data_IF_546586526282
#
_entry.id   IF_546586526282
#
_cell.length_a   1.000
_cell.length_b   1.000
_cell.length_c   1.000
_cell.angle_alpha   90.00
_cell.angle_beta   90.00
_cell.angle_gamma   90.00
#
_symmetry.space_group_name_H-M   'P 1'
#
loop_
_entity.id
_entity.type
_entity.pdbx_description
1 polymer ?
#
# COMPACT_ATOMS: atom_id res chain seq x y z
N UNK A 1 -16.30 13.41 0.81
CA UNK A 1 -17.69 13.89 -0.41
C UNK A 1 -17.60 13.16 -1.54
N UNK A 2 -16.54 13.18 -2.22
CA UNK A 2 -16.51 11.89 -3.23
C UNK A 2 -16.30 10.90 -3.27
N UNK A 3 -15.54 9.86 -2.33
CA UNK A 3 -14.97 9.18 -1.99
C UNK A 3 -16.28 8.65 -1.45
N UNK A 4 -17.43 9.01 -0.45
CA UNK A 4 -18.33 8.53 0.37
C UNK A 4 -19.89 8.69 -0.97
N UNK A 5 -19.76 9.34 -1.64
CA UNK A 5 -20.49 8.75 -3.01
C UNK A 5 -20.06 7.79 -3.70
N UNK A 6 -19.28 7.55 -3.92
CA UNK A 6 -18.64 6.46 -4.82
C UNK A 6 -19.09 4.96 -4.09
N UNK A 7 -18.57 5.20 -2.64
CA UNK A 7 -18.85 4.48 -1.41
C UNK A 7 -20.33 3.99 -1.45
N UNK A 8 -21.22 4.75 -1.33
CA UNK A 8 -22.76 4.59 -0.86
C UNK A 8 -23.55 4.46 -2.43
N UNK A 9 -23.44 4.68 -3.52
CA UNK A 9 -23.76 4.52 -4.33
C UNK A 9 -23.47 3.16 -5.49
N UNK A 10 -22.27 2.81 -5.58
CA UNK A 10 -21.71 1.70 -6.73
C UNK A 10 -22.01 0.44 -5.84
N UNK A 11 -22.79 -0.51 -7.01
CA UNK A 11 -23.67 -1.95 -6.82
C UNK A 11 -22.28 -2.89 -6.58
N UNK A 12 -21.20 -2.70 -6.74
CA UNK A 12 -19.98 -3.18 -6.51
C UNK A 12 -18.56 -2.07 -6.20
N UNK A 13 -18.71 -2.03 -4.72
CA UNK A 13 -17.44 -1.08 -3.80
C UNK A 13 -16.08 -1.48 -4.65
N UNK A 14 -16.03 -0.50 -5.77
CA UNK A 14 -14.43 -0.58 -5.65
C UNK A 14 -13.17 0.52 -5.37
N UNK A 15 -13.06 -0.83 -4.45
CA UNK A 15 -12.51 -0.18 -3.13
C UNK A 15 -10.54 0.61 -3.66
N UNK A 16 -10.48 0.34 -5.00
CA UNK A 16 -9.02 1.22 -5.73
C UNK A 16 -9.49 2.77 -5.73
N UNK A 17 -10.91 2.45 -6.65
CA UNK A 17 -10.99 3.83 -6.48
C UNK A 17 -11.08 4.76 -4.92
N UNK A 18 -11.97 3.78 -4.08
CA UNK A 18 -12.03 4.92 -2.72
C UNK A 18 -11.12 5.10 -2.25
N UNK A 19 -10.21 4.17 -2.17
CA UNK A 19 -8.56 4.27 -1.91
C UNK A 19 -7.84 6.25 -2.52
N UNK A 20 -8.09 5.55 -3.52
CA UNK A 20 -7.42 6.82 -4.37
C UNK A 20 -8.09 8.16 -3.95
N UNK A 21 -9.31 8.09 -3.87
CA UNK A 21 -9.56 9.53 -3.48
C UNK A 21 -9.59 9.81 -2.08
N UNK A 22 -9.35 8.82 -0.83
CA UNK A 22 -8.96 9.66 0.35
C UNK A 22 -7.69 9.93 0.76
N UNK A 23 -6.51 9.22 -0.24
CA UNK A 23 -5.24 9.38 -0.09
C UNK A 23 -5.11 10.97 -0.54
N UNK A 24 -5.50 11.34 -1.80
CA UNK A 24 -5.65 12.57 -2.15
C UNK A 24 -6.33 13.47 -1.05
N UNK A 25 -7.47 13.06 -0.43
CA UNK A 25 -7.98 13.79 0.22
C UNK A 25 -7.58 13.68 1.81
N UNK A 26 -6.23 13.66 2.14
CA UNK A 26 -5.59 13.63 2.93
C UNK A 26 -6.32 13.63 4.62
N UNK A 27 -6.73 12.57 4.57
CA UNK A 27 -7.83 12.26 5.82
C UNK A 27 -8.09 10.75 6.62
N UNK A 28 -6.79 10.63 6.85
CA UNK A 28 -6.31 8.99 7.29
C UNK A 28 -7.42 8.51 8.20
N UNK A 29 -8.17 9.26 9.38
CA UNK A 29 -8.98 8.75 10.33
C UNK A 29 -9.98 8.52 9.53
N UNK A 30 -10.82 9.01 8.73
CA UNK A 30 -12.27 8.86 8.16
C UNK A 30 -11.68 7.87 7.28
N UNK A 31 -10.45 7.59 6.72
CA UNK A 31 -10.64 6.37 5.82
C UNK A 31 -10.22 5.25 6.60
N UNK A 32 -9.69 4.98 7.45
CA UNK A 32 -9.81 4.03 8.53
C UNK A 32 -11.34 3.39 9.24
N UNK A 33 -12.40 4.46 9.35
CA UNK A 33 -13.74 4.19 9.20
C UNK A 33 -14.34 3.55 8.79
N UNK A 34 -13.82 4.00 7.56
CA UNK A 34 -14.35 3.20 5.95
C UNK A 34 -13.87 1.91 5.28
N UNK A 35 -12.95 1.52 5.97
CA UNK A 35 -12.17 0.56 6.19
C UNK A 35 -12.72 -1.01 6.28
N UNK A 36 -13.20 -0.50 7.45
CA UNK A 36 -13.37 -1.68 8.55
C UNK A 36 -14.95 -2.00 8.15
N UNK A 37 -15.49 -1.69 6.94
CA UNK A 37 -16.98 -2.46 6.55
C UNK A 37 -17.03 -4.26 6.60
N UNK A 38 -18.28 -4.77 6.96
CA UNK A 38 -18.15 -6.27 7.47
C UNK A 38 -17.50 -7.19 5.81
N UNK A 39 -16.67 -7.48 5.91
CA UNK A 39 -16.50 -8.39 4.55
C UNK A 39 -15.00 -8.15 3.97
N UNK A 40 -14.40 -7.36 4.51
CA UNK A 40 -12.90 -6.73 3.76
C UNK A 40 -11.79 -7.71 4.00
N UNK A 41 -10.76 -8.18 3.27
CA UNK A 41 -10.14 -8.98 2.96
C UNK A 41 -8.73 -7.63 2.76
N UNK A 42 -7.43 -8.88 4.03
CA UNK A 42 -6.31 -7.73 4.05
C UNK A 42 -5.72 -7.24 3.34
N UNK A 43 -6.30 -7.36 2.02
CA UNK A 43 -5.49 -6.81 0.69
C UNK A 43 -5.88 -4.97 0.75
N UNK A 44 -7.49 -4.58 0.94
CA UNK A 44 -7.81 -3.41 1.34
C UNK A 44 -7.37 -2.56 2.15
N UNK A 45 -6.42 -3.34 3.39
CA UNK A 45 -5.56 -2.15 4.38
C UNK A 45 -4.03 -2.19 3.62
N UNK A 46 -3.70 -3.60 3.26
CA UNK A 46 -2.40 -3.35 2.34
C UNK A 46 -2.24 -1.97 0.99
N UNK A 47 -3.56 -2.08 0.51
CA UNK A 47 -3.75 -1.22 -0.20
C UNK A 47 -3.11 0.37 -0.01
N UNK A 48 -4.62 0.23 0.63
CA UNK A 48 -4.46 2.06 1.30
C UNK A 48 -2.95 2.18 2.44
N UNK A 49 -2.46 1.42 3.04
CA UNK A 49 -0.91 2.03 3.67
C UNK A 49 0.02 1.87 2.50
N UNK A 50 0.29 1.23 1.29
CA UNK A 50 0.91 0.99 0.03
C UNK A 50 0.69 2.52 -0.80
N UNK A 51 -0.26 3.05 -0.52
CA UNK A 51 -0.53 4.21 -1.16
C UNK A 51 0.21 5.10 -0.79
N UNK A 52 -0.49 5.19 0.37
CA UNK A 52 0.03 6.70 1.65
C UNK A 52 1.82 5.78 1.42
N UNK A 53 2.65 5.37 1.05
CA UNK A 53 3.84 5.05 1.32
C UNK A 53 4.55 5.31 -0.15
N UNK A 54 3.43 4.98 -0.88
CA UNK A 54 4.19 5.48 -2.49
C UNK A 54 3.88 6.79 -2.83
N UNK A 55 3.46 7.38 -2.24
CA UNK A 55 3.22 8.76 -1.98
C UNK A 55 4.18 9.40 -1.49
N UNK A 56 4.81 9.00 -0.56
CA UNK A 56 5.80 9.37 0.72
C UNK A 56 5.23 9.85 1.28
N UNK A 57 4.25 9.76 2.13
CA UNK A 57 3.37 10.20 3.14
C UNK A 57 3.44 9.20 4.05
N UNK A 58 4.58 8.41 5.12
CA UNK A 58 4.88 7.76 6.12
C UNK A 58 4.00 8.23 7.11
N UNK A 59 3.61 9.39 7.53
CA UNK A 59 3.12 10.22 8.58
C UNK A 59 1.38 9.64 8.22
N UNK A 60 0.81 9.61 7.29
CA UNK A 60 -0.49 9.18 7.45
C UNK A 60 -0.74 7.74 6.89
N UNK A 61 0.41 7.08 6.73
CA UNK A 61 0.15 5.48 6.45
C UNK A 61 0.21 5.29 7.71
N UNK A 62 1.15 5.76 9.04
CA UNK A 62 1.46 5.40 10.33
C UNK A 62 0.07 5.90 11.03
N UNK A 63 -0.57 6.84 10.90
CA UNK A 63 -1.89 7.12 11.44
C UNK A 63 -3.13 6.26 10.87
N UNK A 64 -3.20 6.17 9.71
CA UNK A 64 -3.89 4.78 9.49
C UNK A 64 -4.17 3.90 10.11
N UNK A 65 -3.19 3.44 10.33
CA UNK A 65 -2.72 2.03 10.94
C UNK A 65 -3.03 2.06 12.39
N UNK A 66 -2.59 3.15 12.86
CA UNK A 66 -2.67 3.49 14.42
C UNK A 66 -4.09 3.18 15.03
N UNK A 67 -5.04 4.33 14.22
CA UNK A 67 -6.53 4.33 14.39
C UNK A 67 -7.06 2.96 13.79
N UNK A 68 -6.73 2.04 12.97
CA UNK A 68 -7.49 0.45 12.77
C UNK A 68 -6.94 -0.13 13.93
N UNK A 69 -5.95 0.07 14.80
CA UNK A 69 -5.53 -0.75 16.13
C UNK A 69 -6.63 -0.42 16.92
N UNK A 70 -6.98 1.25 17.17
CA UNK A 70 -7.57 1.29 18.23
C UNK A 70 -9.60 0.84 18.10
N UNK A 71 -9.50 0.96 16.87
CA UNK A 71 -10.86 0.04 16.17
C UNK A 71 -11.18 -1.35 16.50
N UNK A 72 -9.84 -1.83 16.68
CA UNK A 72 -9.57 -3.42 17.33
C UNK A 72 -9.90 -3.22 18.71
N UNK A 73 -9.66 -2.22 19.48
CA UNK A 73 -8.98 -2.34 21.11
C UNK A 73 -10.52 -2.30 21.55
N UNK A 74 -11.24 -1.60 20.26
CA UNK A 74 -12.58 -0.84 20.74
C UNK A 74 -13.59 -2.34 21.02
N UNK A 75 -13.33 -3.37 20.43
CA UNK A 75 -13.86 -4.55 19.71
C UNK A 75 -15.04 -4.17 18.99
N UNK A 76 -14.82 -3.40 18.17
CA UNK A 76 -15.84 -2.81 16.98
C UNK A 76 -15.15 -3.66 15.68
N UNK A 77 -14.17 -3.75 15.55
CA UNK A 77 -13.44 -4.73 14.62
C UNK A 77 -12.28 -5.92 15.05
N UNK A 78 -12.20 -6.70 13.82
CA UNK A 78 -11.54 -7.72 13.96
C UNK A 78 -10.05 -7.68 12.71
N UNK A 79 -8.86 -7.07 13.32
CA UNK A 79 -8.02 -6.89 11.54
C UNK A 79 -7.67 -8.36 11.53
N UNK A 80 -7.24 -8.21 9.85
CA UNK A 80 -7.29 -9.97 9.64
C UNK A 80 -5.53 -10.19 10.05
N UNK A 81 -5.47 -11.38 10.92
CA UNK A 81 -4.21 -11.70 11.15
C UNK A 81 -3.43 -12.41 9.75
N UNK A 82 -2.90 -12.21 9.03
CA UNK A 82 -2.22 -12.74 7.85
C UNK A 82 -1.10 -12.30 7.66
N UNK A 83 -0.67 -13.08 6.80
CA UNK A 83 1.19 -12.60 6.56
C UNK A 83 1.11 -11.65 5.58
N UNK A 84 0.30 -11.07 4.92
CA UNK A 84 0.16 -9.60 4.14
C UNK A 84 0.01 -8.41 5.36
N UNK A 85 -0.59 -8.66 6.67
CA UNK A 85 -0.97 -7.69 7.40
C UNK A 85 0.73 -7.62 8.05
N UNK A 86 0.86 -8.80 8.32
CA UNK A 86 2.72 -9.25 9.35
C UNK A 86 3.32 -8.13 8.29
N UNK A 87 3.61 -8.03 7.02
CA UNK A 87 3.92 -7.35 6.03
C UNK A 87 3.66 -6.14 6.23
N UNK A 88 3.08 -5.50 5.84
CA UNK A 88 2.82 -3.85 6.41
C UNK A 88 3.33 -3.72 7.92
N UNK A 89 2.93 -4.17 8.99
CA UNK A 89 3.24 -3.47 10.35
C UNK A 89 5.12 -3.38 9.74
N UNK A 90 5.71 -4.85 9.72
CA UNK A 90 7.25 -4.59 9.67
C UNK A 90 7.57 -3.73 8.50
N UNK A 91 7.23 -3.52 7.10
CA UNK A 91 7.30 -2.57 6.40
C UNK A 91 6.94 -0.73 7.12
N UNK A 92 5.70 -1.05 7.81
CA UNK A 92 5.92 0.57 7.92
C UNK A 92 7.52 0.64 9.71
N UNK A 93 7.45 0.07 10.74
CA UNK A 93 8.78 -0.17 11.27
C UNK A 93 10.22 -0.21 10.46
N UNK A 94 10.43 -0.53 9.08
CA UNK A 94 11.55 -0.34 8.48
C UNK A 94 11.39 1.51 7.78
N UNK A 95 10.44 1.51 7.52
CA UNK A 95 10.30 2.88 6.68
C UNK A 95 10.58 3.82 7.66
N UNK A 96 10.38 3.98 9.48
CA UNK A 96 11.20 4.32 10.29
C UNK A 96 12.78 5.11 10.70
N UNK A 97 13.13 3.56 9.72
CA UNK A 97 14.88 3.65 10.34
C UNK A 97 15.95 3.75 9.26
N UNK A 98 15.04 4.18 7.69
CA UNK A 98 15.51 4.29 6.99
C UNK A 98 16.75 3.02 5.95
N UNK A 99 16.02 1.55 6.37
CA UNK A 99 16.76 0.45 5.76
C UNK A 99 16.24 -0.17 4.76
N UNK A 100 16.82 0.21 3.52
CA UNK A 100 16.61 -0.29 2.30
C UNK A 100 17.30 -2.09 2.59
N UNK A 101 18.09 -2.29 2.99
CA UNK A 101 18.37 -3.90 3.18
C UNK A 101 17.13 -4.47 3.55
N UNK A 102 16.80 -4.33 4.67
CA UNK A 102 15.53 -4.70 5.27
C UNK A 102 14.62 -4.54 4.68
N UNK A 103 14.00 -3.95 3.81
CA UNK A 103 13.07 -3.51 2.95
C UNK A 103 13.00 -4.50 1.77
N UNK A 104 14.27 -5.28 1.51
CA UNK A 104 14.57 -6.06 0.21
C UNK A 104 14.23 -7.18 0.51
N UNK A 105 14.45 -7.61 1.61
CA UNK A 105 14.37 -8.94 3.04
C UNK A 105 13.37 -9.14 3.06
N UNK A 106 12.18 -7.70 3.29
CA UNK A 106 10.62 -8.03 3.62
C UNK A 106 9.97 -8.45 2.47
N UNK A 107 10.37 -7.57 0.86
CA UNK A 107 10.12 -7.40 -0.08
C UNK A 107 10.00 -9.22 -0.58
N UNK A 108 11.38 -10.24 -0.43
CA UNK A 108 11.69 -10.67 -1.09
C UNK A 108 10.75 -12.45 0.05
N UNK A 109 10.91 -12.37 1.62
CA UNK A 109 10.37 -12.70 2.57
C UNK A 109 8.48 -13.00 2.17
N UNK A 110 7.33 -11.69 2.33
CA UNK A 110 6.63 -11.50 1.97
C UNK A 110 5.79 -11.98 0.20
N UNK A 111 6.89 -12.33 -0.69
CA UNK A 111 6.38 -12.43 -1.76
C UNK A 111 5.26 -12.69 -2.26
N UNK A 112 4.80 -14.36 -2.19
CA UNK A 112 3.53 -14.54 -1.92
C UNK A 112 2.75 -13.79 -1.68
N UNK A 113 2.62 -13.25 -0.55
CA UNK A 113 1.48 -12.42 0.20
C UNK A 113 0.98 -11.00 -1.02
N UNK A 114 2.34 -10.22 -1.36
CA UNK A 114 2.66 -9.24 -2.08
C UNK A 114 1.62 -9.85 -3.27
N UNK A 115 2.59 -11.23 -4.03
CA UNK A 115 2.29 -11.49 -5.40
C UNK A 115 0.60 -11.56 -5.99
N UNK A 116 -0.45 -11.78 -4.55
CA UNK A 116 -1.99 -11.61 -4.84
C UNK A 116 -2.61 -10.29 -5.45
N UNK A 117 -1.76 -9.58 -5.35
CA UNK A 117 -2.51 -8.14 -5.78
C UNK A 117 -0.84 -7.71 -7.09
N UNK A 118 -1.16 -7.44 -8.35
CA UNK A 118 -0.03 -7.07 -8.60
C UNK A 118 0.53 -5.36 -8.58
N UNK A 119 -0.58 -4.75 -8.34
CA UNK A 119 -0.26 -3.51 -8.16
C UNK A 119 0.78 -3.36 -6.71
N UNK A 120 0.53 -3.84 -6.02
CA UNK A 120 1.56 -3.89 -4.57
C UNK A 120 3.22 -4.07 -5.05
N UNK A 121 3.32 -4.59 -6.16
CA UNK A 121 4.97 -4.63 -6.65
C UNK A 121 5.45 -3.45 -7.04
N UNK A 122 4.13 -2.40 -8.18
CA UNK A 122 4.57 -1.05 -8.82
C UNK A 122 4.68 -0.33 -7.81
N UNK A 123 3.65 -0.56 -6.34
CA UNK A 123 3.64 0.61 -5.58
C UNK A 123 4.95 0.46 -4.67
N UNK A 124 5.48 -0.58 -4.60
CA UNK A 124 6.70 -1.24 -3.72
C UNK A 124 8.21 -0.65 -4.34
N UNK A 125 7.79 -0.50 -6.02
CA UNK A 125 9.31 -0.25 -6.55
C UNK A 125 8.74 1.66 -6.12
N UNK A 126 7.62 2.25 -6.24
CA UNK A 126 7.45 3.90 -6.03
C UNK A 126 7.87 3.99 -4.80
N UNK A 127 7.84 3.31 -3.50
CA UNK A 127 7.94 3.40 -2.53
C UNK A 127 9.44 3.50 -2.23
N UNK A 128 10.35 2.26 -2.79
CA UNK A 128 11.87 2.29 -3.17
C UNK A 128 12.72 3.20 -3.68
N UNK A 129 12.36 4.10 -4.65
CA UNK A 129 12.31 5.29 -5.12
C UNK A 129 12.29 6.07 -4.47
N UNK A 130 10.92 6.63 -4.07
CA UNK A 130 10.94 7.83 -3.10
C UNK A 130 11.62 7.81 -1.78
N UNK A 131 11.85 6.71 -1.04
CA UNK A 131 12.30 6.67 0.61
C UNK A 131 13.68 6.44 0.64
N UNK A 132 13.97 5.38 -0.56
CA UNK A 132 15.21 5.05 -0.79
C UNK A 132 16.14 5.40 -2.15
N UNK A 133 16.12 6.01 -3.02
CA UNK A 133 16.45 6.49 -4.22
C UNK A 133 16.81 5.53 -5.01
N UNK A 134 15.96 4.10 -4.73
CA UNK A 134 15.87 2.95 -5.41
C UNK A 134 15.31 3.99 -7.22
N UNK A 135 16.35 3.50 -8.88
CA UNK A 135 16.15 3.62 -9.79
C UNK A 135 15.31 2.74 -10.10
N UNK A 136 13.52 2.77 -10.49
CA UNK A 136 12.91 1.62 -10.56
C UNK A 136 13.36 1.18 -12.25
N UNK A 137 13.58 -0.07 -12.21
CA UNK A 137 14.04 -1.11 -13.47
C UNK A 137 12.96 -0.78 -14.56
N UNK A 138 12.93 -0.05 -15.53
CA UNK A 138 12.73 0.93 -16.55
C UNK A 138 12.22 -0.19 -17.35
N UNK A 139 11.03 -0.83 -17.77
CA UNK A 139 11.23 -2.28 -18.51
C UNK A 139 11.43 -1.98 -20.10
N UNK A 140 11.32 -0.29 -20.29
CA UNK A 140 12.06 -0.11 -21.83
C UNK A 140 13.25 0.11 -21.92
N UNK A 141 14.26 -0.09 -20.55
CA UNK A 141 15.27 0.23 -20.83
C UNK A 141 16.26 -1.38 -21.47
N UNK A 142 15.10 -2.19 -22.18
CA UNK A 142 16.04 -3.50 -22.92
C UNK A 142 15.84 -3.61 -24.32
N UNK A 143 15.51 -2.18 -24.75
CA UNK A 143 15.05 -1.92 -26.58
C UNK A 143 16.48 -1.01 -26.77
N UNK A 144 17.33 -0.86 -26.09
CA UNK A 144 18.71 0.18 -26.71
C UNK A 144 19.40 -0.44 -27.25
N UNK A 145 19.80 -2.11 -27.00
CA UNK A 145 20.93 -3.08 -27.25
C UNK A 145 20.45 -3.89 -28.59
N UNK A 146 19.24 -3.76 -29.31
CA UNK A 146 19.00 -4.64 -30.56
C UNK A 146 19.33 -3.56 -31.59
N UNK A 147 20.18 -2.26 -31.06
CA UNK A 147 19.98 -1.15 -32.87
C UNK A 147 21.37 -1.17 -32.78
N UNK A 148 22.32 -1.59 -31.70
CA UNK A 148 23.85 -1.41 -31.73
C UNK A 148 24.87 -1.98 -32.91
N UNK A 149 24.22 -3.21 -33.74
CA UNK A 149 25.51 -3.28 -34.04
C UNK A 149 24.75 -3.98 -35.41
N UNK A 150 24.56 -2.54 -36.42
CA UNK A 150 24.27 -3.29 -37.48
C UNK A 150 25.43 -2.08 -38.66
N UNK A 151 27.13 -2.67 -38.66
CA UNK A 151 27.76 -1.76 -39.79
C UNK A 151 27.37 -2.86 -40.58
#
# INVERSE_FOLDING_TARGET
>A
MLAEYIFSESPEVDMAKVTHHFVRGNNPKKFASTLCYPGEDDLAIARAVLRYLSSGNLKDANILMEELKKQTESAEVVLPQTELMQFIKYLLQTMERDALPLFNMLRANFKHSIDRESAFNEMLDDIAERFFGVQRRNPMGMFGDIFKNRD
#
